data_IF_129445713736
#
_entry.id   IF_129445713736
#
_cell.length_a   1.000
_cell.length_b   1.000
_cell.length_c   1.000
_cell.angle_alpha   90.00
_cell.angle_beta   90.00
_cell.angle_gamma   90.00
#
_symmetry.space_group_name_H-M   'P 1'
#
loop_
_entity.id
_entity.type
_entity.pdbx_description
1 polymer ?
#
# COMPACT_ATOMS: atom_id res chain seq x y z
N UNK A 1 3.06 -17.62 -26.63
CA UNK A 1 2.94 -16.73 -25.08
C UNK A 1 1.36 -16.44 -24.83
N UNK A 2 1.19 -16.90 -23.54
CA UNK A 2 -0.04 -16.84 -22.76
C UNK A 2 -0.52 -15.66 -23.03
N UNK A 3 -1.86 -15.36 -24.11
CA UNK A 3 -2.67 -13.97 -24.45
C UNK A 3 -3.76 -14.31 -22.99
N UNK A 4 -3.25 -14.44 -21.42
CA UNK A 4 -4.00 -13.94 -20.74
C UNK A 4 -4.61 -12.45 -19.96
N UNK A 5 -5.51 -12.43 -20.42
CA UNK A 5 -6.11 -11.05 -20.19
C UNK A 5 -6.25 -10.98 -18.23
N UNK A 6 -5.79 -9.70 -18.51
CA UNK A 6 -5.57 -8.98 -16.78
C UNK A 6 -7.04 -8.79 -16.32
N UNK A 7 -7.01 -9.43 -15.34
CA UNK A 7 -8.41 -9.03 -14.19
C UNK A 7 -7.99 -7.30 -13.56
N UNK A 8 -6.86 -7.18 -13.31
CA UNK A 8 -6.74 -6.21 -12.69
C UNK A 8 -5.02 -6.29 -11.99
N UNK A 9 -4.98 -4.47 -11.99
CA UNK A 9 -3.49 -4.45 -11.73
C UNK A 9 -3.41 -4.45 -10.25
N UNK A 10 -2.28 -4.44 -9.61
CA UNK A 10 -2.26 -4.59 -8.04
C UNK A 10 -0.47 -3.86 -8.63
N UNK A 11 -0.45 -2.64 -7.77
CA UNK A 11 0.80 -1.65 -7.81
C UNK A 11 1.16 -1.44 -6.22
N UNK A 12 2.78 -2.07 -5.76
CA UNK A 12 2.75 -2.09 -4.13
C UNK A 12 3.81 -0.65 -4.60
N UNK A 13 3.19 0.06 -3.35
CA UNK A 13 3.85 0.96 -2.62
C UNK A 13 4.04 1.33 -1.41
N UNK A 14 5.01 1.77 -1.08
CA UNK A 14 4.98 1.72 0.86
C UNK A 14 4.35 2.88 1.41
N UNK A 15 4.09 3.91 0.53
CA UNK A 15 3.17 4.85 0.72
C UNK A 15 2.40 5.21 -0.73
N UNK A 16 1.01 5.19 -0.26
CA UNK A 16 0.08 5.92 -1.34
C UNK A 16 0.51 7.26 -2.09
N UNK A 17 1.23 7.85 -1.00
CA UNK A 17 1.18 9.61 -1.49
C UNK A 17 2.63 9.92 -2.48
N UNK A 18 3.42 8.48 -3.03
CA UNK A 18 5.08 8.53 -3.19
C UNK A 18 4.56 9.29 -4.61
N UNK A 19 5.83 10.64 -4.68
CA UNK A 19 5.82 11.11 -5.86
C UNK A 19 6.88 9.70 -6.87
N UNK A 20 6.75 10.05 -8.03
CA UNK A 20 8.26 9.76 -8.66
C UNK A 20 9.05 10.25 -8.31
N UNK A 21 9.94 9.79 -8.82
CA UNK A 21 11.71 10.20 -8.43
C UNK A 21 12.29 10.81 -9.81
N UNK A 22 11.55 10.71 -10.99
CA UNK A 22 11.59 11.39 -12.07
C UNK A 22 11.54 12.72 -11.84
N UNK A 23 11.99 13.77 -12.76
CA UNK A 23 11.43 15.08 -12.37
C UNK A 23 10.31 15.50 -13.49
N UNK A 24 10.23 14.80 -14.13
CA UNK A 24 9.14 14.29 -15.45
C UNK A 24 7.32 14.25 -14.78
N UNK A 25 7.93 13.45 -13.58
CA UNK A 25 6.46 13.31 -12.85
C UNK A 25 5.85 13.84 -11.09
N UNK A 26 6.40 14.90 -10.98
CA UNK A 26 6.00 15.19 -9.84
C UNK A 26 5.25 16.03 -9.27
N UNK A 27 3.91 16.08 -10.37
CA UNK A 27 2.47 17.03 -10.14
C UNK A 27 1.78 15.94 -9.60
N UNK A 28 1.53 14.71 -9.62
CA UNK A 28 0.86 14.00 -9.15
C UNK A 28 1.92 12.57 -8.62
N UNK A 29 0.77 12.03 -7.75
CA UNK A 29 1.31 10.76 -6.84
C UNK A 29 1.33 9.93 -7.84
N UNK A 30 2.53 8.60 -7.83
CA UNK A 30 2.68 7.31 -8.85
C UNK A 30 1.33 6.54 -9.29
N UNK A 31 0.23 6.88 -7.87
CA UNK A 31 -1.11 6.42 -8.22
C UNK A 31 -2.06 6.45 -8.76
N UNK A 32 -2.13 8.25 -8.89
CA UNK A 32 -2.33 8.77 -9.93
C UNK A 32 -2.43 8.84 -11.12
N UNK A 33 -1.00 8.94 -11.49
CA UNK A 33 -0.30 8.69 -13.17
C UNK A 33 -0.55 7.32 -13.39
N UNK A 34 -0.42 6.54 -12.50
CA UNK A 34 -0.48 4.76 -12.82
C UNK A 34 -2.63 4.82 -13.51
N UNK A 35 -3.56 5.69 -12.49
CA UNK A 35 -4.55 5.55 -12.66
C UNK A 35 -4.77 6.58 -14.38
N UNK A 36 -4.43 7.19 -14.10
CA UNK A 36 -4.31 8.00 -15.75
C UNK A 36 -4.51 7.57 -16.79
N UNK A 37 -2.95 6.56 -16.42
CA UNK A 37 -2.97 5.92 -18.07
C UNK A 37 -3.89 4.53 -17.98
N UNK A 38 -4.28 4.06 -16.84
CA UNK A 38 -4.91 2.61 -17.34
C UNK A 38 -6.30 3.50 -17.58
N UNK A 39 -6.85 4.56 -17.48
CA UNK A 39 -8.32 5.10 -17.91
C UNK A 39 -9.03 4.13 -18.08
N UNK A 40 -9.82 3.73 -17.02
CA UNK A 40 -10.31 2.50 -16.60
C UNK A 40 -10.47 1.32 -17.27
N UNK A 41 -9.45 1.28 -18.17
CA UNK A 41 -9.34 -0.53 -18.94
C UNK A 41 -9.09 -1.59 -18.01
N UNK A 42 -8.85 -1.44 -16.71
CA UNK A 42 -8.24 -2.55 -15.63
C UNK A 42 -8.49 -1.36 -14.22
N UNK A 43 -9.58 -2.37 -13.77
CA UNK A 43 -9.34 -1.75 -11.60
C UNK A 43 -7.53 -2.07 -11.73
N UNK A 44 -8.18 -0.91 -10.80
CA UNK A 44 -6.32 -0.80 -10.04
C UNK A 44 -6.57 -1.35 -8.24
N UNK A 45 -6.21 -1.57 -8.23
CA UNK A 45 -5.61 -1.82 -6.46
C UNK A 45 -4.35 -0.76 -5.80
N UNK A 46 -5.00 -0.01 -5.34
CA UNK A 46 -4.20 0.66 -4.47
C UNK A 46 -3.45 0.30 -3.11
N UNK A 47 -2.34 0.50 -2.62
CA UNK A 47 -1.86 0.61 -1.58
C UNK A 47 -0.84 1.11 -1.05
N UNK A 48 -0.34 0.99 -0.09
CA UNK A 48 0.66 1.46 0.86
C UNK A 48 0.30 2.54 1.58
N UNK A 49 0.92 1.93 3.25
CA UNK A 49 0.32 2.17 4.43
C UNK A 49 -1.01 2.86 4.89
N UNK A 50 -1.86 2.39 4.02
CA UNK A 50 -3.20 2.58 4.43
C UNK A 50 -3.59 1.96 5.95
N UNK A 51 -3.43 3.12 6.86
CA UNK A 51 -4.16 2.82 7.94
C UNK A 51 -5.39 3.17 8.77
N UNK A 52 -6.44 4.19 8.34
CA UNK A 52 -7.36 4.47 8.53
C UNK A 52 -8.80 4.66 7.30
N UNK A 53 -9.58 5.28 7.65
CA UNK A 53 -10.89 5.52 6.56
C UNK A 53 -10.36 7.08 5.82
N UNK A 54 -9.56 7.84 6.37
CA UNK A 54 -9.22 8.80 5.47
C UNK A 54 -8.35 8.22 4.42
N UNK A 55 -7.70 7.90 4.60
CA UNK A 55 -6.35 7.09 3.62
C UNK A 55 -7.20 6.45 2.93
N UNK A 56 -7.98 4.97 3.42
CA UNK A 56 -9.14 4.39 2.50
C UNK A 56 -9.72 5.56 1.48
N UNK A 57 -10.13 7.11 1.24
CA UNK A 57 -10.82 7.41 0.74
C UNK A 57 -10.30 8.24 -0.27
N UNK A 58 -8.55 8.72 0.93
CA UNK A 58 -7.65 9.25 -0.20
C UNK A 58 -7.06 8.30 -1.28
N UNK A 59 -7.04 7.14 -1.01
CA UNK A 59 -6.34 5.59 -2.42
C UNK A 59 -7.97 5.91 -3.23
N UNK A 60 -9.03 5.67 -3.02
CA UNK A 60 -10.22 5.67 -3.51
C UNK A 60 -10.17 6.29 -4.35
N UNK A 61 -9.55 7.82 -4.98
CA UNK A 61 -9.95 9.08 -5.20
C UNK A 61 -9.10 8.52 -6.95
N UNK A 62 -7.85 7.60 -6.60
CA UNK A 62 -6.94 7.11 -7.75
C UNK A 62 -6.74 5.81 -8.08
N UNK A 63 -7.88 4.96 -7.41
CA UNK A 63 -8.07 3.56 -7.72
C UNK A 63 -9.44 2.75 -7.10
N UNK A 64 -9.94 2.07 -7.89
CA UNK A 64 -10.63 1.12 -7.85
C UNK A 64 -11.10 -0.07 -6.85
N UNK A 65 -9.79 -0.45 -5.87
CA UNK A 65 -9.88 -0.65 -5.07
C UNK A 65 -8.76 -0.60 -3.63
N UNK A 66 -8.78 -0.74 -2.68
CA UNK A 66 -7.36 -0.93 -1.44
C UNK A 66 -7.53 -1.96 -1.00
N UNK A 67 -5.97 -2.44 -0.95
CA UNK A 67 -5.36 -4.14 -0.13
C UNK A 67 -4.84 -2.63 1.54
N UNK A 68 -4.69 -2.95 2.35
CA UNK A 68 -4.26 -2.76 3.86
C UNK A 68 -3.70 -3.89 4.04
N UNK A 69 -2.38 -4.30 4.16
CA UNK A 69 -1.60 -5.56 4.50
C UNK A 69 -1.66 -5.02 6.07
N UNK A 70 -0.48 -3.98 6.28
CA UNK A 70 -0.29 -4.02 7.61
C UNK A 70 -1.41 -3.16 8.60
N UNK A 71 -1.91 -2.79 8.47
CA UNK A 71 -3.73 -2.67 9.32
C UNK A 71 -3.88 -3.89 9.88
N UNK A 72 -3.91 -4.90 8.89
CA UNK A 72 -4.76 -5.68 9.37
C UNK A 72 -3.96 -6.64 10.03
N UNK A 73 -2.53 -6.98 9.62
CA UNK A 73 -1.47 -7.58 10.69
C UNK A 73 -1.95 -7.26 12.23
N UNK A 74 -1.95 -5.46 12.56
CA UNK A 74 -2.40 -5.06 13.65
C UNK A 74 -3.12 -5.03 14.31
N UNK A 75 -4.53 -4.66 13.52
CA UNK A 75 -5.78 -5.13 13.75
C UNK A 75 -7.01 -5.66 13.31
N UNK A 76 -6.97 -6.85 13.70
CA UNK A 76 -7.67 -8.00 12.69
C UNK A 76 -8.89 -7.69 12.77
N UNK A 77 -9.68 -6.85 13.45
CA UNK A 77 -11.08 -5.90 13.30
C UNK A 77 -11.03 -4.85 12.09
N UNK A 78 -9.52 -4.36 11.55
CA UNK A 78 -9.60 -2.91 10.72
C UNK A 78 -10.76 -2.85 10.18
N UNK A 79 -10.94 -3.89 9.11
CA UNK A 79 -11.95 -4.12 8.08
C UNK A 79 -13.29 -3.82 8.24
N UNK A 80 -13.69 -4.38 9.67
CA UNK A 80 -15.00 -4.05 10.12
C UNK A 80 -14.88 -2.50 10.69
N UNK A 81 -13.77 -1.96 11.40
CA UNK A 81 -13.70 -0.59 12.25
C UNK A 81 -13.96 0.29 10.96
N UNK A 82 -13.48 -0.28 9.74
CA UNK A 82 -13.23 1.38 8.57
C UNK A 82 -14.71 1.09 8.35
N UNK A 83 -15.76 -0.39 8.10
CA UNK A 83 -17.38 -0.19 7.74
C UNK A 83 -18.18 0.41 8.39
N UNK A 84 -17.63 0.62 10.03
CA UNK A 84 -18.50 1.08 10.89
C UNK A 84 -17.78 2.56 11.73
N UNK A 85 -17.53 3.22 10.71
CA UNK A 85 -16.19 4.35 10.91
C UNK A 85 -15.85 4.70 12.22
N UNK A 86 -15.35 3.34 13.10
CA UNK A 86 -14.78 3.67 14.06
C UNK A 86 -13.16 4.17 14.37
N UNK A 87 -12.88 3.76 15.39
CA UNK A 87 -11.57 4.26 15.29
C UNK A 87 -10.31 3.31 15.52
N UNK A 88 -9.36 3.01 14.22
CA UNK A 88 -8.17 1.99 13.89
C UNK A 88 -7.18 2.30 14.83
N UNK A 89 -6.47 1.13 15.38
CA UNK A 89 -4.89 1.12 15.49
C UNK A 89 -4.20 2.01 14.95
N UNK A 90 -3.07 3.02 15.98
CA UNK A 90 -2.27 4.28 15.20
C UNK A 90 -1.13 3.30 14.74
N UNK A 91 -0.77 3.20 13.90
CA UNK A 91 0.37 2.33 12.83
C UNK A 91 1.71 3.13 13.39
N UNK A 92 1.79 4.38 13.47
CA UNK A 92 2.73 5.05 13.80
C UNK A 92 3.61 4.99 15.40
N UNK A 93 2.27 4.87 16.04
CA UNK A 93 2.53 4.92 17.41
C UNK A 93 2.66 3.24 17.54
N UNK A 94 2.63 2.37 17.09
CA UNK A 94 2.82 1.06 16.81
C UNK A 94 4.37 0.91 15.93
N UNK A 95 4.75 1.68 15.43
CA UNK A 95 6.28 1.57 14.72
C UNK A 95 6.91 1.99 15.55
N UNK A 96 7.06 2.88 16.24
CA UNK A 96 7.95 3.65 17.46
C UNK A 96 7.52 2.63 18.64
N UNK A 97 7.14 1.47 18.28
CA UNK A 97 7.37 0.40 19.67
C UNK A 97 8.35 -0.47 19.36
N UNK A 98 9.27 -0.47 20.61
CA UNK A 98 10.72 -1.04 20.43
C UNK A 98 10.32 -3.28 20.35
N UNK A 99 9.45 -3.22 20.74
CA UNK A 99 8.89 -4.96 20.41
C UNK A 99 8.82 -4.89 18.52
N UNK A 100 8.58 -3.73 18.13
CA UNK A 100 8.48 -4.49 16.24
C UNK A 100 9.76 -3.78 15.30
N UNK A 101 10.61 -3.12 16.27
CA UNK A 101 12.10 -3.02 16.00
C UNK A 101 12.99 -4.33 15.47
N UNK A 102 12.31 -5.07 16.30
CA UNK A 102 12.63 -7.09 16.50
C UNK A 102 12.33 -7.85 15.32
N UNK A 103 10.69 -7.33 14.78
CA UNK A 103 9.91 -7.91 13.59
C UNK A 103 11.56 -7.25 12.51
N UNK A 104 10.85 -6.29 12.33
CA UNK A 104 11.83 -5.93 11.39
C UNK A 104 13.52 -6.18 10.94
N UNK A 105 13.91 -6.23 12.38
CA UNK A 105 15.08 -7.13 12.43
C UNK A 105 15.73 -7.61 11.48
N UNK A 106 13.99 -8.90 11.15
CA UNK A 106 13.80 -10.41 10.98
C UNK A 106 14.05 -10.43 9.40
N UNK A 107 13.37 -9.44 9.10
CA UNK A 107 12.45 -9.34 7.78
C UNK A 107 13.82 -8.70 7.17
N UNK A 108 14.90 -7.72 7.91
CA UNK A 108 15.94 -7.29 7.25
C UNK A 108 17.10 -8.29 6.89
N UNK A 109 17.35 -9.08 8.36
CA UNK A 109 18.33 -10.67 8.09
C UNK A 109 17.66 -11.44 6.62
N UNK A 110 16.31 -11.45 6.64
CA UNK A 110 15.60 -12.57 5.45
C UNK A 110 16.12 -11.69 3.64
N UNK A 111 16.01 -10.29 4.19
CA UNK A 111 16.44 -9.25 2.74
C UNK A 111 17.58 -9.35 2.34
N UNK A 112 18.64 -9.70 3.28
CA UNK A 112 19.99 -9.69 3.15
C UNK A 112 20.44 -10.98 2.52
N UNK A 113 19.91 -11.65 3.11
CA UNK A 113 20.23 -13.27 2.40
C UNK A 113 19.63 -13.65 1.27
N UNK A 114 18.81 -12.77 0.50
CA UNK A 114 18.08 -12.89 -0.44
C UNK A 114 18.69 -12.35 -1.81
N UNK A 115 19.95 -11.38 -1.14
CA UNK A 115 20.38 -10.49 -2.34
C UNK A 115 21.98 -11.13 -2.47
N UNK A 116 22.26 -11.96 -2.03
CA UNK A 116 23.58 -13.13 -2.51
C UNK A 116 23.19 -14.01 -3.27
N UNK A 117 22.94 -13.93 -4.42
CA UNK A 117 22.37 -14.77 -5.82
C UNK A 117 23.56 -13.51 -6.88
N UNK A 118 24.72 -13.10 -6.46
CA UNK A 118 25.57 -12.65 -7.69
C UNK A 118 27.03 -13.06 -7.74
#
# INVERSE_FOLDING_TARGET
MSEKELDYLHISLNDYKRLSVSKDYQEKTILAYVHDKIAGRLPLVGVGSVANQEDVKNVLNDAELVAAGQALLHDLNWGQKILKNQPTEDLQALKDNPRHQMADGLFGFVKTFRMDDH
#
